data_IF_136687221054
#
_entry.id   IF_136687221054
#
_cell.length_a   1.000
_cell.length_b   1.000
_cell.length_c   1.000
_cell.angle_alpha   90.00
_cell.angle_beta   90.00
_cell.angle_gamma   90.00
#
_symmetry.space_group_name_H-M   'P 1'
#
loop_
_entity.id
_entity.type
_entity.pdbx_description
1 polymer ?
#
# COMPACT_ATOMS: atom_id res chain seq x y z
N UNK A 1 -19.71 1.65 2.96
CA UNK A 1 -19.52 2.82 2.25
C UNK A 1 -17.45 2.90 2.50
N UNK A 2 -16.97 2.43 1.82
CA UNK A 2 -15.78 2.15 1.81
C UNK A 2 -14.79 3.80 1.16
N UNK A 3 -14.36 4.63 1.71
CA UNK A 3 -13.41 6.08 1.39
C UNK A 3 -12.09 5.26 0.68
N UNK A 4 -11.54 6.02 -0.14
CA UNK A 4 -9.86 5.59 -0.76
C UNK A 4 -9.64 6.90 -0.97
N UNK A 5 -8.17 7.50 -0.80
CA UNK A 5 -7.45 7.91 -1.22
C UNK A 5 -7.24 7.57 -3.11
N UNK A 6 -7.42 8.41 -3.93
CA UNK A 6 -6.79 7.93 -5.38
C UNK A 6 -5.87 9.02 -5.86
N UNK A 7 -4.52 8.31 -5.98
CA UNK A 7 -3.63 8.62 -6.67
C UNK A 7 -3.88 8.84 -8.22
N UNK A 8 -3.86 9.67 -9.11
CA UNK A 8 -3.85 9.55 -10.58
C UNK A 8 -2.59 10.39 -11.28
N UNK A 9 -2.26 9.50 -12.19
CA UNK A 9 -1.14 9.15 -12.85
C UNK A 9 -1.34 9.22 -14.36
N UNK A 10 -2.00 10.39 -15.15
CA UNK A 10 -2.45 10.79 -16.27
C UNK A 10 -3.81 10.10 -16.42
N UNK A 11 -4.03 8.66 -17.39
CA UNK A 11 -5.29 8.53 -17.42
C UNK A 11 -5.16 6.71 -16.47
N UNK A 12 -4.27 6.77 -15.48
CA UNK A 12 -3.70 5.66 -14.55
C UNK A 12 -4.52 5.99 -13.22
N UNK A 13 -5.31 5.22 -12.71
CA UNK A 13 -5.83 5.68 -11.39
C UNK A 13 -5.23 4.69 -10.33
N UNK A 14 -4.82 5.03 -9.40
CA UNK A 14 -4.02 3.98 -8.10
C UNK A 14 -4.70 4.56 -6.70
N UNK A 15 -5.37 3.45 -6.24
CA UNK A 15 -5.92 3.24 -4.98
C UNK A 15 -4.76 3.30 -4.19
N UNK A 16 -4.37 4.59 -3.10
CA UNK A 16 -3.62 4.22 -2.28
C UNK A 16 -3.69 3.34 -1.14
N UNK A 17 -3.39 2.79 -0.50
CA UNK A 17 -3.40 1.57 0.96
C UNK A 17 -2.10 2.32 1.44
N UNK A 18 -1.13 2.58 1.54
CA UNK A 18 -0.80 3.15 2.42
C UNK A 18 0.19 4.10 2.25
N UNK A 19 0.11 5.31 2.99
CA UNK A 19 1.41 6.59 2.85
C UNK A 19 1.89 7.18 4.10
N UNK A 20 3.19 7.37 3.90
CA UNK A 20 4.27 7.62 4.62
C UNK A 20 4.67 8.87 4.57
N UNK A 21 5.25 9.97 5.21
CA UNK A 21 5.71 11.19 4.45
C UNK A 21 7.02 11.22 5.64
N UNK A 22 8.20 12.35 5.44
CA UNK A 22 8.81 12.22 6.69
C UNK A 22 8.71 12.98 8.11
N UNK A 23 8.05 13.78 7.70
CA UNK A 23 6.84 14.35 8.91
C UNK A 23 5.65 14.15 9.58
N UNK A 24 5.70 12.65 9.22
CA UNK A 24 4.02 11.97 9.67
C UNK A 24 4.26 12.48 11.29
N UNK A 25 2.91 12.11 11.36
CA UNK A 25 2.40 12.28 13.00
C UNK A 25 2.32 10.70 13.76
N UNK A 26 2.42 9.88 12.72
CA UNK A 26 1.85 8.48 13.06
C UNK A 26 3.14 7.88 13.08
N UNK A 27 3.08 6.87 14.52
CA UNK A 27 4.02 6.42 15.38
C UNK A 27 4.45 4.94 14.47
N UNK A 28 3.68 4.31 13.70
CA UNK A 28 3.55 3.13 13.12
C UNK A 28 3.72 1.67 13.69
N UNK A 29 3.72 2.44 14.94
CA UNK A 29 3.33 0.92 16.05
C UNK A 29 2.12 1.10 17.25
N UNK A 30 1.26 0.58 15.81
CA UNK A 30 -0.13 0.34 16.92
C UNK A 30 -0.97 -1.17 16.05
N UNK A 31 -1.89 -1.41 17.31
CA UNK A 31 -2.51 -2.53 17.44
C UNK A 31 -3.14 -3.27 16.43
N UNK A 32 -3.12 -4.76 16.09
CA UNK A 32 -3.32 -5.39 15.42
C UNK A 32 -4.83 -4.86 14.86
N UNK A 33 -5.94 -4.46 15.70
CA UNK A 33 -7.48 -4.10 15.56
C UNK A 33 -6.97 -2.87 14.90
N UNK A 34 -5.96 -1.94 14.92
CA UNK A 34 -5.90 -0.70 14.56
C UNK A 34 -5.32 -0.83 12.80
N UNK A 35 -4.43 -1.85 12.92
CA UNK A 35 -3.69 -2.02 11.39
C UNK A 35 -4.96 -2.91 10.64
N UNK A 36 -5.71 -3.59 11.28
CA UNK A 36 -7.17 -4.44 10.72
C UNK A 36 -7.86 -3.16 9.84
N UNK A 37 -8.43 -2.33 10.84
CA UNK A 37 -9.75 -1.06 10.10
C UNK A 37 -8.77 -0.17 9.35
N UNK A 38 -7.17 0.19 9.74
CA UNK A 38 -6.98 1.12 9.36
C UNK A 38 -6.60 2.76 10.43
N UNK A 39 -5.55 3.58 9.87
CA UNK A 39 -5.73 5.05 11.16
C UNK A 39 -4.89 6.04 9.96
N UNK A 40 -4.65 7.03 10.65
CA UNK A 40 -4.35 8.11 9.94
C UNK A 40 -5.09 8.70 9.13
N UNK A 41 -4.95 10.05 8.16
CA UNK A 41 -5.59 10.93 7.42
C UNK A 41 -5.13 10.21 6.02
N UNK A 42 -6.80 9.65 5.32
CA UNK A 42 -6.83 9.50 4.20
C UNK A 42 -6.29 10.95 3.30
N UNK A 43 -6.42 11.99 3.35
CA UNK A 43 -5.77 13.22 2.51
C UNK A 43 -4.37 13.12 2.88
N UNK A 44 -3.47 12.72 4.11
CA UNK A 44 -2.63 12.79 4.38
C UNK A 44 -1.71 11.14 4.64
N UNK A 45 -0.94 10.95 5.63
CA UNK A 45 -0.30 9.50 6.34
C UNK A 45 -0.94 9.03 6.59
N UNK A 46 -1.66 7.22 6.13
CA UNK A 46 -2.63 7.02 6.49
C UNK A 46 -2.08 5.38 6.38
N UNK A 47 -2.75 4.40 6.75
CA UNK A 47 -2.86 2.80 6.47
C UNK A 47 -4.61 2.56 6.08
N UNK A 48 -5.19 2.14 4.98
CA UNK A 48 -6.28 1.86 4.94
C UNK A 48 -6.87 0.58 5.62
N UNK A 49 -6.07 0.07 5.87
CA UNK A 49 -6.52 -1.26 6.91
C UNK A 49 -6.34 -2.57 6.34
N UNK A 50 -5.82 -3.48 6.51
CA UNK A 50 -5.30 -4.83 5.78
C UNK A 50 -6.47 -5.65 5.73
N UNK A 51 -8.14 -5.52 6.70
CA UNK A 51 -9.33 -6.02 6.38
C UNK A 51 -9.73 -5.75 4.42
N UNK A 52 -9.70 -4.04 4.70
CA UNK A 52 -9.90 -3.45 3.17
C UNK A 52 -9.40 -4.12 2.11
N UNK A 53 -8.22 -3.96 1.99
CA UNK A 53 -6.80 -4.44 1.55
C UNK A 53 -7.02 -5.85 1.16
N UNK A 54 -7.34 -6.22 1.92
CA UNK A 54 -7.77 -7.67 1.36
C UNK A 54 -8.94 -8.27 0.16
N UNK A 55 -10.57 -7.32 0.93
CA UNK A 55 -11.12 -7.32 0.00
C UNK A 55 -11.31 -6.46 -0.95
N UNK A 56 -10.75 -5.55 -1.43
CA UNK A 56 -10.00 -4.86 -2.45
C UNK A 56 -9.29 -6.38 -2.95
N UNK A 57 -8.21 -6.77 -2.80
CA UNK A 57 -7.60 -7.66 -3.31
C UNK A 57 -8.30 -8.84 -3.70
N UNK A 58 -8.96 -9.08 -3.18
CA UNK A 58 -10.27 -10.57 -3.17
C UNK A 58 -10.97 -10.51 -5.17
N UNK A 59 -11.18 -9.29 -5.06
CA UNK A 59 -12.07 -9.02 -6.11
C UNK A 59 -11.72 -9.45 -7.89
N UNK A 60 -10.47 -9.25 -8.27
CA UNK A 60 -9.70 -9.00 -9.07
C UNK A 60 -8.21 -9.19 -8.99
N UNK A 61 -7.33 -9.69 -10.13
CA UNK A 61 -6.45 -9.43 -10.33
C UNK A 61 -5.69 -7.88 -9.94
N UNK A 62 -4.75 -7.41 -9.06
CA UNK A 62 -4.51 -6.29 -9.24
C UNK A 62 -2.74 -6.17 -8.96
N UNK A 63 -2.36 -4.98 -9.43
CA UNK A 63 -0.67 -4.35 -9.56
C UNK A 63 -0.63 -4.30 -8.50
N UNK A 64 0.42 -4.43 -7.80
CA UNK A 64 0.74 -2.76 -6.83
C UNK A 64 2.15 -2.36 -6.85
N UNK A 65 2.48 -1.06 -6.75
CA UNK A 65 3.15 -0.19 -7.21
C UNK A 65 3.99 0.76 -5.49
N UNK A 66 5.09 0.10 -5.19
CA UNK A 66 5.84 1.16 -3.77
C UNK A 66 6.53 2.19 -4.52
N UNK A 67 6.10 3.45 -3.99
CA UNK A 67 6.99 4.81 -4.38
C UNK A 67 8.04 5.15 -3.39
N UNK A 68 8.98 5.13 -3.23
CA UNK A 68 9.68 5.75 -2.46
C UNK A 68 10.94 6.79 -3.02
N UNK A 69 10.52 8.31 -2.30
CA UNK A 69 10.97 9.27 -2.62
C UNK A 69 12.56 8.87 -1.58
N UNK A 70 13.41 9.17 -2.20
CA UNK A 70 15.33 8.68 -1.49
C UNK A 70 15.27 10.34 -1.07
N UNK A 71 16.11 10.64 0.11
CA UNK A 71 16.74 12.08 0.89
C UNK A 71 17.40 13.08 -0.01
N UNK A 72 17.23 12.33 -1.21
CA UNK A 72 17.89 13.49 -2.58
C UNK A 72 16.77 14.24 -3.20
N UNK A 73 15.86 13.70 -2.92
CA UNK A 73 14.02 13.89 -3.52
C UNK A 73 14.18 13.12 -4.75
N UNK A 74 14.77 12.05 -4.88
CA UNK A 74 14.49 11.09 -6.25
C UNK A 74 13.86 10.22 -5.56
N UNK A 75 12.70 10.42 -6.62
CA UNK A 75 11.41 9.08 -6.71
C UNK A 75 11.84 7.94 -7.66
N UNK A 76 11.75 7.09 -7.01
CA UNK A 76 11.78 5.23 -7.22
C UNK A 76 11.21 4.90 -6.99
N UNK A 77 10.18 3.66 -7.87
CA UNK A 77 9.12 2.72 -7.40
C UNK A 77 9.84 1.51 -7.72
N UNK A 78 8.70 0.60 -6.78
CA UNK A 78 8.88 -0.89 -7.40
C UNK A 78 7.26 -1.53 -7.71
N UNK A 79 7.50 -1.99 -8.79
CA UNK A 79 6.07 -2.71 -9.49
C UNK A 79 6.06 -3.98 -9.66
N UNK A 80 4.79 -4.61 -8.41
CA UNK A 80 4.50 -6.04 -8.97
C UNK A 80 2.92 -6.23 -9.72
N UNK A 81 3.66 -7.63 -10.59
CA UNK A 81 2.10 -7.33 -11.43
C UNK A 81 0.70 -8.34 -10.71
N UNK A 82 0.84 -8.70 -9.77
CA UNK A 82 -0.04 -9.20 -8.86
C UNK A 82 0.21 -9.14 -7.50
N UNK A 83 -0.84 -9.21 -7.04
CA UNK A 83 -0.94 -8.30 -5.26
C UNK A 83 -1.85 -9.30 -4.91
N UNK A 84 -2.04 -9.74 -3.36
CA UNK A 84 -3.19 -10.80 -2.84
C UNK A 84 -2.44 -10.07 -1.68
N UNK A 85 -3.47 -9.87 -1.11
CA UNK A 85 -3.51 -9.87 1.06
C UNK A 85 -5.08 -11.05 0.88
N UNK A 86 -3.72 -11.78 2.06
CA UNK A 86 -4.89 -13.24 2.94
C UNK A 86 -5.74 -12.70 3.88
N UNK A 87 -6.67 -12.91 4.11
CA UNK A 87 -7.59 -12.91 5.29
C UNK A 87 -6.99 -12.67 6.85
N UNK A 88 -7.47 -12.94 7.26
CA UNK A 88 -7.15 -12.59 9.39
C UNK A 88 -6.84 -13.79 9.15
N UNK A 89 -7.31 -15.16 9.02
CA UNK A 89 -6.90 -16.51 9.48
C UNK A 89 -5.77 -16.49 8.91
N UNK A 90 -5.06 -16.51 8.10
CA UNK A 90 -3.88 -16.36 7.18
C UNK A 90 -2.72 -14.94 7.95
N UNK A 91 -3.02 -14.73 8.81
CA UNK A 91 -2.61 -13.69 9.22
C UNK A 91 -2.41 -11.93 8.44
N UNK A 92 -2.91 -11.80 7.64
CA UNK A 92 -3.12 -11.38 6.69
C UNK A 92 -1.49 -10.95 5.44
N UNK A 93 -1.38 -12.18 5.43
CA UNK A 93 0.04 -12.62 4.34
C UNK A 93 0.05 -12.40 3.41
N UNK A 94 0.39 -11.18 2.80
CA UNK A 94 1.38 -10.53 1.62
C UNK A 94 1.94 -11.95 0.33
N UNK A 95 1.19 -11.41 -0.68
CA UNK A 95 1.56 -11.91 -1.70
C UNK A 95 1.82 -11.24 -3.16
N UNK A 96 2.98 -11.51 -3.42
CA UNK A 96 3.43 -10.59 -4.31
C UNK A 96 3.77 -11.32 -5.78
N UNK A 97 3.11 -10.97 -7.13
CA UNK A 97 3.65 -11.67 -7.97
C UNK A 97 5.26 -11.66 -8.80
N UNK A 98 5.16 -11.29 -10.08
CA UNK A 98 6.56 -10.76 -10.87
C UNK A 98 6.77 -9.43 -10.43
N UNK A 99 7.92 -9.58 -9.67
CA UNK A 99 8.37 -8.55 -9.62
C UNK A 99 8.90 -7.40 -11.24
N UNK A 100 7.98 -6.85 -11.90
CA UNK A 100 8.24 -5.99 -13.52
C UNK A 100 9.47 -4.86 -13.56
N UNK A 101 10.13 -4.41 -12.79
CA UNK A 101 11.04 -3.73 -12.54
C UNK A 101 10.51 -2.33 -12.23
N UNK A 102 11.25 -1.65 -11.56
CA UNK A 102 11.49 -0.41 -11.68
C UNK A 102 12.27 0.36 -10.91
N UNK A 103 13.33 1.23 -10.82
CA UNK A 103 14.52 2.43 -10.29
C UNK A 103 15.17 1.98 -9.13
N UNK A 104 14.45 0.86 -8.50
CA UNK A 104 14.66 0.52 -6.58
C UNK A 104 14.58 -1.25 -6.90
N UNK A 105 16.06 -1.90 -6.20
CA UNK A 105 15.55 -3.18 -6.05
C UNK A 105 14.06 -3.78 -5.64
N UNK A 106 14.05 -4.96 -5.83
CA UNK A 106 13.16 -5.16 -5.22
C UNK A 106 12.93 -5.61 -3.57
N UNK A 107 12.15 -4.66 -2.83
CA UNK A 107 12.05 -4.58 -1.51
C UNK A 107 11.82 -6.07 -0.75
N UNK A 108 12.70 -6.01 0.25
CA UNK A 108 12.60 -7.40 0.93
C UNK A 108 11.81 -6.67 2.30
N UNK A 109 10.18 -7.41 2.25
CA UNK A 109 9.29 -7.26 3.11
C UNK A 109 9.30 -8.63 4.36
#
# INVERSE_FOLDING_TARGET
>A
MLVVQCYMDGCTGWTVIQRNSHNTELTWSEAWTTYKYGFGDLEGDHCLGNKFINLITKQKCYKVRVNVVDAQGRDKHAEYNSFVMRDEEDFYQLKFGTYEGSKMAAPKF
#
